data_IF_691333333251
#
_entry.id   IF_691333333251
#
_cell.length_a   1.000
_cell.length_b   1.000
_cell.length_c   1.000
_cell.angle_alpha   90.00
_cell.angle_beta   90.00
_cell.angle_gamma   90.00
#
_symmetry.space_group_name_H-M   'P 1'
#
loop_
_entity.id
_entity.type
_entity.pdbx_description
1 polymer ?
#
# COMPACT_ATOMS: atom_id res chain seq x y z
N UNK A 1 -9.75 -59.69 -68.05
CA UNK A 1 -10.58 -59.06 -67.08
C UNK A 1 -9.38 -58.94 -65.94
N UNK A 2 -8.42 -57.72 -65.85
CA UNK A 2 -7.69 -57.60 -64.94
C UNK A 2 -8.21 -56.76 -63.47
N UNK A 3 -7.45 -57.61 -62.27
CA UNK A 3 -8.06 -57.05 -61.45
C UNK A 3 -6.65 -56.67 -60.70
N UNK A 4 -6.20 -55.55 -60.56
CA UNK A 4 -5.29 -55.10 -59.39
C UNK A 4 -5.80 -54.71 -58.06
N UNK A 5 -4.80 -55.70 -56.87
CA UNK A 5 -4.98 -55.43 -55.80
C UNK A 5 -3.65 -54.19 -55.31
N UNK A 6 -4.51 -52.86 -54.85
CA UNK A 6 -3.65 -52.15 -54.14
C UNK A 6 -3.06 -52.64 -52.68
N UNK A 7 -2.27 -52.55 -52.44
CA UNK A 7 -2.35 -52.82 -50.91
C UNK A 7 -1.91 -51.40 -50.55
N UNK A 8 -3.27 -51.00 -49.27
CA UNK A 8 -2.70 -49.74 -48.83
C UNK A 8 -1.90 -50.00 -47.33
N UNK A 9 -0.90 -49.33 -47.69
CA UNK A 9 0.24 -49.81 -46.10
C UNK A 9 -0.30 -48.25 -45.19
N UNK A 10 -1.09 -49.21 -43.91
CA UNK A 10 -1.62 -48.03 -43.40
C UNK A 10 -0.05 -47.73 -41.95
N UNK A 11 0.27 -46.19 -42.29
CA UNK A 11 1.37 -46.02 -41.75
C UNK A 11 1.03 -44.96 -40.54
N UNK A 12 0.93 -45.70 -39.23
CA UNK A 12 0.13 -45.27 -37.83
C UNK A 12 1.13 -43.94 -37.52
N UNK A 13 0.61 -43.15 -38.32
CA UNK A 13 1.60 -41.52 -37.61
C UNK A 13 1.07 -41.56 -36.23
N UNK A 14 1.86 -41.87 -35.36
CA UNK A 14 1.61 -41.02 -33.35
C UNK A 14 1.97 -39.53 -34.09
N UNK A 15 0.52 -38.92 -33.77
CA UNK A 15 0.99 -37.76 -33.64
C UNK A 15 0.92 -37.75 -32.04
N UNK A 16 2.26 -36.93 -31.56
CA UNK A 16 2.09 -36.85 -30.55
C UNK A 16 1.64 -35.61 -29.74
N UNK A 17 0.61 -34.97 -29.25
CA UNK A 17 -0.09 -33.97 -29.15
C UNK A 17 0.78 -33.98 -27.90
N UNK A 18 1.60 -32.35 -28.14
CA UNK A 18 2.00 -31.78 -27.07
C UNK A 18 1.11 -30.80 -26.71
N UNK A 19 0.64 -31.61 -26.08
CA UNK A 19 0.01 -31.03 -24.92
C UNK A 19 0.41 -29.71 -24.21
N UNK A 20 0.58 -28.40 -24.43
CA UNK A 20 0.78 -27.57 -23.74
C UNK A 20 0.11 -27.32 -23.01
N UNK A 21 0.45 -27.55 -21.64
CA UNK A 21 -0.53 -26.54 -20.86
C UNK A 21 -0.88 -25.08 -21.08
N UNK A 22 -1.67 -24.67 -22.07
CA UNK A 22 -1.96 -23.15 -22.32
C UNK A 22 -2.87 -23.11 -20.85
N UNK A 23 -1.81 -22.27 -19.93
CA UNK A 23 -2.36 -21.92 -18.76
C UNK A 23 -3.36 -20.77 -19.19
N UNK A 24 -4.73 -20.97 -18.88
CA UNK A 24 -6.08 -20.46 -19.69
C UNK A 24 -5.03 -18.26 -19.70
N UNK A 25 -5.25 -17.38 -20.58
CA UNK A 25 -5.28 -16.43 -19.85
C UNK A 25 -5.41 -15.99 -19.20
N UNK A 26 -4.88 -15.06 -18.26
CA UNK A 26 -5.65 -14.62 -17.22
C UNK A 26 -6.81 -13.86 -17.27
N UNK A 27 -8.00 -13.85 -16.72
CA UNK A 27 -9.04 -12.74 -16.03
C UNK A 27 -8.10 -11.58 -16.63
N UNK A 28 -9.31 -10.67 -17.24
CA UNK A 28 -8.71 -9.25 -17.66
C UNK A 28 -8.54 -8.53 -16.30
N UNK A 29 -7.05 -8.34 -15.99
CA UNK A 29 -6.25 -7.30 -14.59
C UNK A 29 -7.09 -6.21 -15.23
N UNK A 30 -7.45 -5.66 -13.13
CA UNK A 30 -8.04 -4.34 -13.33
C UNK A 30 -6.23 -4.07 -12.51
N UNK A 31 -5.78 -2.87 -13.15
CA UNK A 31 -4.88 -2.13 -12.04
C UNK A 31 -5.50 -1.79 -10.98
N UNK A 32 -5.03 -1.83 -9.83
CA UNK A 32 -5.14 -1.11 -9.14
C UNK A 32 -4.26 0.31 -8.70
N UNK A 33 -5.48 1.20 -8.86
CA UNK A 33 -4.52 2.66 -8.90
C UNK A 33 -4.65 3.05 -7.19
N UNK A 34 -3.98 3.45 -7.18
CA UNK A 34 -3.66 4.18 -5.43
C UNK A 34 -4.27 5.32 -5.17
N UNK A 35 -4.95 5.50 -4.39
CA UNK A 35 -5.89 6.98 -4.09
C UNK A 35 -4.96 7.51 -3.16
N UNK A 36 -5.40 9.08 -3.50
CA UNK A 36 -4.78 10.54 -2.65
C UNK A 36 -5.93 10.16 -1.13
N UNK A 37 -5.30 10.07 0.07
CA UNK A 37 -6.81 10.07 0.81
C UNK A 37 -5.98 10.85 2.04
N UNK A 38 -6.78 12.03 2.75
CA UNK A 38 -7.14 13.06 3.50
C UNK A 38 -7.01 12.80 4.48
N UNK A 39 -6.25 12.89 5.48
CA UNK A 39 -6.87 12.44 6.87
C UNK A 39 -7.04 13.47 7.81
N UNK A 40 -7.64 13.87 8.97
CA UNK A 40 -7.78 15.12 9.89
C UNK A 40 -7.58 13.67 11.59
N UNK A 41 -6.71 14.17 12.54
CA UNK A 41 -6.22 13.74 13.71
C UNK A 41 -6.22 14.82 14.40
N UNK A 42 -7.52 14.94 15.76
CA UNK A 42 -8.50 14.35 15.62
C UNK A 42 -9.92 14.67 14.75
N UNK A 43 -10.36 13.78 14.87
CA UNK A 43 -11.61 13.89 14.13
C UNK A 43 -12.31 15.06 14.40
N UNK A 44 -13.51 15.70 13.22
CA UNK A 44 -14.27 16.51 13.58
C UNK A 44 -14.98 16.55 15.12
N UNK A 45 -15.51 17.03 15.72
CA UNK A 45 -16.21 17.16 17.50
C UNK A 45 -15.45 16.34 18.40
N UNK A 46 -14.23 15.69 18.02
CA UNK A 46 -13.28 15.05 19.35
C UNK A 46 -12.72 15.77 20.15
N UNK A 47 -13.15 15.48 21.60
CA UNK A 47 -11.84 15.99 22.34
C UNK A 47 -10.93 15.46 22.25
N UNK A 48 -9.38 16.36 22.27
CA UNK A 48 -7.93 15.93 22.26
C UNK A 48 -7.65 16.35 23.33
N UNK A 49 -6.26 15.74 23.46
CA UNK A 49 -5.23 16.08 24.38
C UNK A 49 -3.96 16.28 23.82
N UNK A 50 -2.65 17.30 24.26
CA UNK A 50 -1.84 16.89 23.42
C UNK A 50 -0.91 17.86 24.10
N UNK A 51 0.39 17.07 24.74
CA UNK A 51 1.63 17.68 25.27
C UNK A 51 2.53 18.80 24.66
N UNK A 52 3.14 19.73 25.31
CA UNK A 52 4.48 20.35 24.73
C UNK A 52 4.81 19.70 23.93
N UNK A 53 5.01 20.72 22.77
CA UNK A 53 5.81 20.04 21.61
C UNK A 53 5.04 19.25 20.51
N UNK A 54 3.71 18.64 21.25
CA UNK A 54 3.10 17.62 20.06
C UNK A 54 2.34 18.05 19.16
N UNK A 55 1.59 17.92 18.32
CA UNK A 55 0.84 17.93 17.16
C UNK A 55 -0.79 18.32 17.99
N UNK A 56 -1.61 19.37 18.11
CA UNK A 56 -3.05 19.20 18.50
C UNK A 56 -4.04 18.40 17.30
N UNK A 57 -3.43 19.21 16.67
CA UNK A 57 -4.31 19.03 14.91
C UNK A 57 -3.59 18.33 13.84
N UNK A 58 -3.49 17.45 12.92
CA UNK A 58 -2.72 17.43 11.52
C UNK A 58 -4.30 17.44 10.67
N UNK A 59 -3.30 17.29 9.54
CA UNK A 59 -4.05 17.21 8.37
C UNK A 59 -3.12 16.41 7.53
N UNK A 60 -3.28 15.44 6.85
CA UNK A 60 -2.39 14.89 6.25
C UNK A 60 -3.13 14.44 4.96
N UNK A 61 -2.37 14.26 3.50
CA UNK A 61 -3.12 14.00 2.45
C UNK A 61 -1.69 12.89 1.70
N UNK A 62 -2.27 11.59 1.72
CA UNK A 62 -0.54 10.76 1.46
C UNK A 62 -1.59 9.70 0.68
N UNK A 63 -0.63 8.98 -0.64
CA UNK A 63 -0.91 7.64 -1.10
C UNK A 63 -1.06 6.94 -0.35
N UNK A 64 -2.10 6.28 -0.43
CA UNK A 64 -2.29 5.18 0.23
C UNK A 64 -2.71 3.94 -0.84
N UNK A 65 -1.96 2.94 -0.59
CA UNK A 65 -2.08 1.40 -1.44
C UNK A 65 -2.26 0.33 -0.13
N UNK A 66 -3.34 -0.28 -1.29
CA UNK A 66 -3.60 -1.86 -0.51
C UNK A 66 -2.26 -2.69 -0.64
N UNK A 67 -1.72 -3.31 0.62
CA UNK A 67 -0.70 -4.30 0.35
C UNK A 67 -1.06 -5.76 1.29
N UNK A 68 -0.05 -6.71 1.31
CA UNK A 68 0.87 -7.43 2.25
C UNK A 68 1.64 -7.14 3.02
N UNK A 69 2.45 -7.52 3.86
CA UNK A 69 3.20 -8.46 4.08
C UNK A 69 3.23 -9.71 4.45
N UNK A 70 5.04 -10.12 3.85
CA UNK A 70 5.28 -11.35 4.01
C UNK A 70 6.46 -11.61 5.20
N UNK A 71 6.31 -12.13 6.33
CA UNK A 71 7.29 -12.25 7.19
C UNK A 71 8.87 -13.42 6.73
N UNK A 72 8.60 -14.14 5.44
CA UNK A 72 9.75 -15.21 5.50
C UNK A 72 9.82 -15.11 3.50
N UNK A 73 10.80 -14.74 3.19
CA UNK A 73 11.08 -15.10 1.79
C UNK A 73 10.66 -16.16 1.23
N UNK A 74 10.00 -16.27 -0.10
CA UNK A 74 9.34 -17.37 -0.26
C UNK A 74 10.27 -18.03 -1.73
N UNK A 75 10.44 -19.52 -2.01
CA UNK A 75 11.32 -19.37 -2.84
C UNK A 75 10.31 -21.05 -3.96
N UNK A 76 10.23 -20.62 -5.09
CA UNK A 76 9.55 -21.67 -5.86
C UNK A 76 10.49 -21.69 -6.91
N UNK A 77 9.94 -23.05 -8.08
CA UNK A 77 9.84 -23.01 -9.22
C UNK A 77 8.49 -22.70 -9.95
N UNK A 78 8.66 -21.59 -10.23
CA UNK A 78 7.15 -21.08 -11.09
C UNK A 78 7.52 -21.62 -12.53
N UNK A 79 8.38 -21.14 -12.50
CA UNK A 79 8.94 -20.94 -14.05
C UNK A 79 10.22 -21.45 -14.79
N UNK A 80 10.14 -22.82 -14.52
CA UNK A 80 11.28 -23.78 -15.37
C UNK A 80 12.16 -23.30 -16.02
N UNK A 81 13.23 -23.28 -15.98
CA UNK A 81 14.06 -23.95 -15.40
C UNK A 81 14.63 -23.47 -13.88
N UNK A 82 13.89 -22.40 -13.64
CA UNK A 82 14.63 -20.87 -12.58
C UNK A 82 13.74 -21.12 -11.48
N UNK A 83 13.90 -20.58 -10.85
CA UNK A 83 13.06 -20.21 -9.39
C UNK A 83 12.89 -19.08 -9.13
N UNK A 84 11.79 -18.91 -9.06
CA UNK A 84 11.51 -17.46 -8.48
C UNK A 84 11.34 -17.47 -7.05
N UNK A 85 11.86 -16.35 -6.36
CA UNK A 85 12.34 -15.94 -5.25
C UNK A 85 11.60 -14.45 -4.63
N UNK A 86 10.42 -14.59 -3.83
CA UNK A 86 9.88 -12.96 -3.57
C UNK A 86 9.99 -13.04 -2.34
N UNK A 87 10.78 -11.79 -1.84
CA UNK A 87 11.80 -11.31 -0.74
C UNK A 87 10.78 -10.69 0.01
N UNK A 88 10.59 -11.14 1.54
CA UNK A 88 10.37 -10.90 3.01
C UNK A 88 9.80 -9.40 2.69
N UNK A 89 8.55 -8.63 3.21
CA UNK A 89 8.68 -7.39 3.12
C UNK A 89 6.98 -7.40 2.78
N UNK A 90 7.01 -5.86 2.63
CA UNK A 90 5.44 -5.02 2.11
C UNK A 90 5.42 -5.74 0.23
N UNK A 91 4.44 -5.83 0.30
CA UNK A 91 3.96 -5.64 -1.28
C UNK A 91 2.60 -5.05 -1.49
N UNK A 92 2.94 -4.54 -2.54
CA UNK A 92 1.25 -3.93 -3.08
C UNK A 92 0.58 -4.54 -3.91
N UNK A 93 -0.70 -3.79 -3.65
CA UNK A 93 -1.56 -4.63 -4.40
C UNK A 93 -1.06 -3.68 -6.33
N UNK A 94 -1.00 -4.51 -6.76
CA UNK A 94 -0.50 -4.22 -8.35
C UNK A 94 -2.13 -4.64 -9.23
N UNK A 95 -2.83 -5.38 -9.02
CA UNK A 95 -3.96 -5.86 -10.09
C UNK A 95 -5.19 -6.88 -9.03
N UNK A 96 -6.02 -6.61 -9.82
CA UNK A 96 -6.92 -7.57 -9.44
C UNK A 96 -7.84 -8.69 -10.49
N UNK A 97 -8.33 -9.42 -10.16
CA UNK A 97 -9.15 -10.20 -10.94
C UNK A 97 -10.49 -10.58 -10.57
N UNK A 98 -10.95 -11.31 -11.06
CA UNK A 98 -11.91 -12.32 -10.61
C UNK A 98 -12.11 -13.45 -10.20
N UNK A 99 -10.68 -13.54 -9.64
CA UNK A 99 -9.84 -14.81 -8.96
C UNK A 99 -9.20 -14.15 -7.81
N UNK A 100 -8.66 -13.23 -7.78
CA UNK A 100 -8.12 -12.51 -6.53
C UNK A 100 -7.36 -11.19 -6.96
N UNK A 101 -6.18 -11.34 -6.12
CA UNK A 101 -5.60 -9.65 -5.92
C UNK A 101 -3.86 -10.28 -6.36
N UNK A 102 -3.34 -9.53 -6.52
CA UNK A 102 -2.03 -9.30 -7.09
C UNK A 102 -1.04 -8.43 -6.65
N UNK A 103 -0.03 -9.17 -5.44
CA UNK A 103 0.65 -8.58 -4.55
C UNK A 103 2.08 -8.95 -5.39
N UNK A 104 2.69 -7.24 -5.59
CA UNK A 104 4.13 -7.01 -6.28
C UNK A 104 5.21 -6.50 -4.97
N UNK A 105 6.17 -6.84 -5.10
CA UNK A 105 7.34 -6.30 -3.96
C UNK A 105 8.79 -6.80 -4.94
N UNK A 106 9.72 -6.60 -4.29
CA UNK A 106 11.05 -7.35 -4.22
C UNK A 106 11.24 -8.94 -4.88
N UNK A 107 11.31 -8.72 -6.09
CA UNK A 107 11.65 -10.52 -6.51
C UNK A 107 12.96 -10.50 -7.18
N UNK A 108 13.14 -11.98 -7.54
CA UNK A 108 14.38 -12.36 -8.15
C UNK A 108 13.97 -14.12 -9.04
N UNK A 109 14.94 -14.12 -10.06
CA UNK A 109 14.61 -15.13 -10.77
C UNK A 109 15.80 -15.29 -11.31
N UNK A 110 16.13 -16.43 -10.95
CA UNK A 110 17.58 -17.57 -10.75
C UNK A 110 17.60 -18.98 -11.57
N UNK A 111 18.88 -18.96 -12.73
CA UNK A 111 19.20 -19.93 -12.88
C UNK A 111 20.60 -20.52 -12.79
N UNK A 112 20.69 -21.18 -13.09
CA UNK A 112 22.48 -21.79 -12.77
C UNK A 112 23.41 -20.43 -13.59
N UNK A 113 24.18 -19.97 -12.70
CA UNK A 113 25.36 -18.43 -13.32
C UNK A 113 24.40 -17.73 -13.17
N UNK A 114 22.89 -17.08 -13.16
CA UNK A 114 22.09 -15.69 -12.91
C UNK A 114 21.38 -15.52 -12.09
N UNK A 115 21.28 -14.44 -12.00
CA UNK A 115 19.80 -13.74 -10.97
C UNK A 115 19.86 -12.41 -11.53
N UNK A 116 18.34 -12.28 -12.01
CA UNK A 116 17.97 -11.18 -11.93
C UNK A 116 16.48 -10.64 -11.62
N UNK A 117 16.71 -9.44 -11.47
CA UNK A 117 15.05 -8.65 -10.86
C UNK A 117 13.88 -9.16 -11.77
N UNK A 118 13.17 -9.30 -11.10
CA UNK A 118 11.68 -9.33 -11.62
C UNK A 118 10.25 -8.88 -11.29
N UNK A 119 10.80 -8.23 -10.22
CA UNK A 119 9.62 -7.52 -9.35
C UNK A 119 8.27 -7.11 -9.71
N UNK A 120 8.03 -6.38 -11.46
CA UNK A 120 7.32 -6.09 -12.09
C UNK A 120 6.62 -7.54 -12.93
N UNK A 121 6.96 -8.97 -12.74
CA UNK A 121 6.81 -9.83 -13.24
C UNK A 121 6.16 -10.82 -12.20
N UNK A 122 6.54 -10.65 -11.04
CA UNK A 122 6.33 -11.81 -10.30
C UNK A 122 5.61 -11.20 -8.27
N UNK A 123 5.11 -12.37 -7.28
CA UNK A 123 4.84 -11.76 -6.26
C UNK A 123 3.86 -12.59 -5.62
N UNK A 124 3.23 -12.30 -4.70
CA UNK A 124 1.82 -13.14 -4.34
C UNK A 124 0.74 -12.92 -4.86
N UNK A 125 0.02 -14.24 -5.35
CA UNK A 125 -1.22 -13.90 -5.83
C UNK A 125 -1.98 -14.44 -4.48
N UNK A 126 -3.04 -13.95 -4.07
CA UNK A 126 -4.10 -13.99 -3.06
C UNK A 126 -5.61 -14.49 -3.36
N UNK A 127 -6.09 -15.56 -3.41
CA UNK A 127 -7.58 -15.91 -4.35
C UNK A 127 -8.41 -15.25 -3.71
N UNK A 128 -9.79 -14.85 -3.92
CA UNK A 128 -10.57 -14.71 -3.06
C UNK A 128 -11.27 -15.78 -2.41
N UNK A 129 -11.48 -16.46 -3.13
CA UNK A 129 -11.63 -18.23 -2.37
C UNK A 129 -11.01 -18.41 -0.96
N UNK A 130 -11.35 -18.27 0.30
CA UNK A 130 -10.29 -18.14 1.00
C UNK A 130 -10.12 -19.65 1.81
N UNK A 131 -10.41 -20.69 0.68
CA UNK A 131 -10.11 -22.19 0.94
C UNK A 131 -8.77 -22.44 -0.14
N UNK A 132 -8.49 -21.97 -0.83
CA UNK A 132 -7.36 -22.20 -1.30
C UNK A 132 -6.55 -21.34 -0.65
N UNK A 133 -4.93 -21.28 -0.45
CA UNK A 133 -3.96 -20.71 -0.56
C UNK A 133 -3.40 -19.37 -0.89
N UNK A 134 -2.90 -18.55 -0.59
CA UNK A 134 -2.02 -17.52 -1.16
C UNK A 134 -0.35 -18.36 -1.62
N UNK A 135 -0.61 -18.17 -3.03
CA UNK A 135 1.04 -18.50 -3.41
C UNK A 135 1.73 -17.46 -4.77
N UNK A 136 3.16 -17.54 -4.85
CA UNK A 136 4.03 -16.98 -5.48
C UNK A 136 3.37 -17.04 -7.16
N UNK A 137 2.75 -16.36 -7.54
CA UNK A 137 2.62 -16.06 -9.27
C UNK A 137 4.24 -15.55 -10.32
N UNK A 138 4.33 -15.96 -11.00
CA UNK A 138 5.51 -15.45 -12.60
C UNK A 138 4.63 -14.96 -13.64
N UNK A 139 4.98 -13.77 -14.24
CA UNK A 139 4.48 -13.58 -15.53
C UNK A 139 5.72 -13.80 -16.53
N UNK A 140 5.74 -15.08 -17.71
CA UNK A 140 6.43 -15.16 -18.32
C UNK A 140 5.68 -15.24 -19.95
N UNK A 141 4.90 -15.05 -20.63
CA UNK A 141 3.61 -15.16 -21.64
C UNK A 141 2.74 -15.59 -20.91
N UNK A 142 2.23 -15.39 -20.07
CA UNK A 142 1.07 -15.94 -18.59
C UNK A 142 1.34 -15.68 -17.55
N UNK A 143 0.27 -15.75 -16.91
CA UNK A 143 0.84 -16.30 -15.23
C UNK A 143 0.80 -17.90 -14.90
N UNK A 144 1.60 -18.29 -14.50
CA UNK A 144 2.04 -19.23 -13.47
C UNK A 144 2.21 -19.25 -12.57
N UNK A 145 1.59 -19.91 -11.75
CA UNK A 145 1.46 -20.09 -10.47
C UNK A 145 2.63 -21.60 -9.31
N UNK A 146 2.77 -21.16 -8.09
CA UNK A 146 3.38 -21.88 -6.92
C UNK A 146 2.10 -22.68 -6.78
N UNK A 147 2.75 -23.84 -6.15
CA UNK A 147 2.10 -24.96 -4.90
C UNK A 147 2.09 -24.55 -3.37
N UNK A 148 3.23 -23.80 -3.29
CA UNK A 148 3.80 -24.00 -1.82
C UNK A 148 2.68 -22.58 -1.15
N UNK A 149 2.27 -22.87 -0.25
CA UNK A 149 0.89 -21.66 0.81
C UNK A 149 2.70 -20.54 1.52
N UNK A 150 1.84 -19.11 1.01
CA UNK A 150 2.53 -17.95 1.38
C UNK A 150 1.67 -17.24 2.79
N UNK A 151 2.15 -17.87 4.04
CA UNK A 151 1.80 -16.97 5.01
C UNK A 151 1.77 -15.57 4.93
N UNK A 152 1.01 -14.22 4.45
CA UNK A 152 0.50 -13.14 4.49
C UNK A 152 -0.36 -12.36 5.90
N UNK A 153 -0.09 -10.97 6.17
CA UNK A 153 -0.92 -10.01 6.36
C UNK A 153 -1.36 -8.92 5.88
N UNK A 154 -2.37 -8.71 6.04
CA UNK A 154 -3.15 -7.63 5.35
C UNK A 154 -2.29 -6.30 5.66
N UNK A 155 -2.06 -5.81 5.12
CA UNK A 155 -1.64 -4.21 5.27
C UNK A 155 -1.59 -3.09 4.94
N UNK A 156 -2.12 -1.62 5.18
CA UNK A 156 -1.88 -0.59 3.87
C UNK A 156 -0.66 0.13 4.20
N UNK A 157 -0.08 0.55 2.64
CA UNK A 157 1.04 0.97 2.47
C UNK A 157 0.96 2.44 2.29
N UNK A 158 1.73 3.13 2.76
CA UNK A 158 1.65 4.65 2.94
C UNK A 158 3.23 5.50 2.20
N UNK A 159 2.55 5.62 0.86
CA UNK A 159 3.43 6.56 -0.11
C UNK A 159 3.40 7.92 0.41
N UNK A 160 4.90 8.42 0.20
CA UNK A 160 4.86 10.13 0.56
C UNK A 160 5.59 10.15 -1.16
N UNK A 161 4.73 11.45 -1.75
CA UNK A 161 4.85 11.33 -2.69
C UNK A 161 5.09 13.00 -2.98
N UNK A 162 5.15 13.54 -4.20
CA UNK A 162 5.54 15.32 -4.44
C UNK A 162 4.11 15.94 -3.90
N UNK A 163 3.36 15.04 -4.59
CA UNK A 163 1.84 15.52 -3.94
C UNK A 163 1.12 15.76 -2.36
N UNK A 164 2.20 14.92 -1.54
CA UNK A 164 1.62 14.48 -0.04
C UNK A 164 1.84 15.66 0.74
N UNK A 165 1.34 15.86 1.27
CA UNK A 165 1.33 16.93 2.32
C UNK A 165 0.96 17.09 3.94
N UNK A 166 1.49 17.05 4.75
CA UNK A 166 1.22 17.71 6.16
C UNK A 166 1.19 18.52 6.81
N UNK A 167 0.09 19.13 7.47
CA UNK A 167 -0.46 20.68 8.23
C UNK A 167 -0.60 20.24 9.45
N UNK A 168 0.04 20.73 10.44
CA UNK A 168 -0.21 20.75 12.06
C UNK A 168 -0.07 21.77 12.71
N UNK A 169 -0.99 21.85 13.74
CA UNK A 169 -1.17 22.71 14.93
C UNK A 169 -0.41 22.35 16.31
N UNK A 170 0.70 22.71 16.52
CA UNK A 170 1.53 21.98 17.76
C UNK A 170 1.68 23.03 19.01
N UNK A 171 1.05 22.08 19.74
CA UNK A 171 1.01 23.18 21.16
C UNK A 171 2.26 23.29 21.70
N UNK A 172 2.51 24.59 21.94
CA UNK A 172 4.13 25.04 22.62
C UNK A 172 4.00 25.83 24.47
N UNK A 173 2.74 25.57 25.04
CA UNK A 173 2.54 25.90 26.48
C UNK A 173 1.70 27.09 26.66
N UNK A 174 1.88 27.27 27.71
CA UNK A 174 0.36 28.76 28.20
C UNK A 174 1.97 29.00 29.26
N UNK A 175 1.36 30.55 29.34
CA UNK A 175 2.02 31.79 30.03
C UNK A 175 0.72 32.39 30.56
N UNK A 176 0.40 33.00 31.62
CA UNK A 176 -0.20 33.63 32.04
C UNK A 176 -1.69 32.92 31.62
N UNK A 177 -2.71 33.87 30.51
CA UNK A 177 -3.63 33.65 29.77
C UNK A 177 -3.59 33.31 28.17
N UNK A 178 -2.29 33.01 27.92
CA UNK A 178 -1.75 33.10 26.59
C UNK A 178 -1.28 31.65 26.65
N UNK A 179 -2.07 31.51 25.50
CA UNK A 179 -1.24 30.02 24.93
C UNK A 179 -0.48 30.25 23.72
N UNK A 180 0.31 29.18 23.24
CA UNK A 180 1.38 29.64 22.15
C UNK A 180 1.40 28.71 21.89
N UNK A 181 0.69 28.70 20.53
CA UNK A 181 0.65 27.38 18.71
C UNK A 181 1.32 27.79 18.09
N UNK A 182 2.34 26.41 17.71
CA UNK A 182 2.79 26.40 15.68
C UNK A 182 1.99 25.98 14.73
N UNK A 183 1.60 26.71 13.90
CA UNK A 183 1.71 26.26 12.92
C UNK A 183 2.75 25.23 12.08
N UNK A 184 2.78 24.25 10.89
CA UNK A 184 3.89 23.73 10.70
C UNK A 184 3.38 22.75 9.40
N UNK A 185 4.28 23.46 7.85
CA UNK A 185 3.24 23.03 6.50
C UNK A 185 4.43 21.85 6.43
N UNK A 186 4.24 20.93 6.23
CA UNK A 186 5.67 19.73 5.51
C UNK A 186 5.13 19.42 4.06
N UNK A 187 5.75 19.33 3.20
CA UNK A 187 5.59 18.92 1.75
C UNK A 187 6.84 18.26 1.41
N UNK A 188 6.28 17.25 0.59
CA UNK A 188 7.08 16.06 0.00
C UNK A 188 7.94 15.10 1.21
N UNK A 189 9.19 14.77 1.37
CA UNK A 189 9.42 13.89 2.81
C UNK A 189 9.18 14.23 3.61
N UNK A 190 8.37 14.75 4.19
CA UNK A 190 7.77 15.42 5.57
C UNK A 190 9.52 15.47 6.72
N UNK A 191 10.20 15.31 5.99
CA UNK A 191 11.76 15.29 6.73
C UNK A 191 11.84 16.97 7.40
N UNK A 192 11.44 17.78 6.82
CA UNK A 192 11.43 19.32 7.51
C UNK A 192 9.98 20.21 7.21
N UNK A 193 10.00 21.05 7.85
CA UNK A 193 8.51 21.78 7.60
C UNK A 193 9.02 22.61 6.55
N UNK A 194 8.12 23.17 5.41
CA UNK A 194 8.40 23.73 4.44
C UNK A 194 8.04 25.55 4.83
N UNK A 195 7.21 25.24 5.90
CA UNK A 195 6.25 26.73 6.74
C UNK A 195 6.33 26.54 7.87
N UNK A 196 6.59 27.61 9.07
CA UNK A 196 6.26 27.34 10.26
C UNK A 196 5.67 28.90 10.78
N UNK A 197 4.53 29.00 11.42
CA UNK A 197 4.36 30.44 11.86
C UNK A 197 3.54 30.03 13.60
N UNK A 198 4.13 31.12 14.42
CA UNK A 198 3.97 31.35 15.93
C UNK A 198 2.65 31.98 16.13
N UNK A 199 2.05 31.14 16.49
CA UNK A 199 0.32 32.07 16.98
C UNK A 199 0.35 31.93 18.38
N UNK A 200 -0.25 33.49 18.68
CA UNK A 200 -0.72 33.39 20.40
C UNK A 200 -2.03 33.99 20.37
N UNK A 201 -2.72 33.15 21.34
CA UNK A 201 -4.24 33.79 21.93
C UNK A 201 -4.25 33.71 23.47
N UNK A 202 -4.79 34.72 23.37
CA UNK A 202 -5.21 35.19 24.93
C UNK A 202 -6.34 34.72 25.18
N UNK A 203 -6.62 33.56 26.21
CA UNK A 203 -7.70 33.03 26.45
C UNK A 203 -8.75 33.91 27.72
N UNK A 204 -8.46 34.85 28.07
CA UNK A 204 -9.34 36.29 28.53
C UNK A 204 -10.45 36.48 27.90
N UNK A 205 -9.75 36.53 26.26
CA UNK A 205 -10.50 36.77 25.30
C UNK A 205 -11.45 35.92 24.68
N UNK A 206 -11.36 34.97 24.44
CA UNK A 206 -11.93 33.87 24.02
C UNK A 206 -10.97 32.38 24.28
N UNK A 207 -11.95 31.71 24.12
CA UNK A 207 -11.88 30.47 24.72
C UNK A 207 -11.57 29.10 23.29
N UNK A 208 -12.23 30.07 21.93
CA UNK A 208 -12.20 29.57 21.00
C UNK A 208 -11.41 30.05 19.73
N UNK A 209 -10.24 29.37 19.63
CA UNK A 209 -8.74 29.63 18.93
C UNK A 209 -8.61 29.55 17.44
N UNK A 210 -8.80 29.55 16.33
CA UNK A 210 -7.99 28.97 15.17
C UNK A 210 -7.30 29.59 14.20
N UNK A 211 -7.09 28.74 13.36
CA UNK A 211 -5.76 29.21 11.97
C UNK A 211 -6.46 28.16 11.03
N UNK A 212 -6.31 28.96 9.78
CA UNK A 212 -6.37 28.37 8.28
C UNK A 212 -7.65 27.37 8.35
N UNK A 213 -8.88 27.69 8.94
CA UNK A 213 -10.35 27.28 8.77
C UNK A 213 -10.41 26.25 10.01
N UNK A 214 -9.41 25.82 10.59
CA UNK A 214 -9.70 25.54 12.11
C UNK A 214 -10.31 26.03 13.16
N UNK A 215 -11.14 25.29 13.87
CA UNK A 215 -11.38 25.80 15.11
C UNK A 215 -11.50 24.98 16.50
N UNK A 216 -10.45 25.52 17.30
CA UNK A 216 -10.87 24.67 18.88
C UNK A 216 -10.95 25.26 19.86
N UNK A 217 -11.82 24.78 20.69
CA UNK A 217 -12.23 25.14 22.03
C UNK A 217 -11.29 24.77 23.07
N UNK A 218 -10.70 25.39 23.80
CA UNK A 218 -9.59 25.60 24.52
C UNK A 218 -10.31 25.03 25.99
N UNK A 219 -10.44 23.52 26.37
CA UNK A 219 -11.27 23.15 27.33
C UNK A 219 -10.35 23.63 28.78
N UNK A 220 -8.97 23.18 28.75
CA UNK A 220 -7.97 23.53 29.49
C UNK A 220 -6.64 23.39 29.17
N UNK A 221 -5.44 24.75 29.69
CA UNK A 221 -4.72 24.47 29.10
C UNK A 221 -3.31 24.85 30.46
N UNK A 222 -2.44 24.18 30.13
CA UNK A 222 -1.11 23.71 31.48
C UNK A 222 0.19 24.23 30.99
N UNK A 223 0.86 24.18 31.25
CA UNK A 223 2.54 24.09 30.99
C UNK A 223 2.90 22.82 30.25
N UNK A 224 2.44 21.61 30.55
CA UNK A 224 2.95 20.44 29.96
C UNK A 224 1.34 19.91 28.86
N UNK A 225 0.56 19.87 29.32
CA UNK A 225 -0.93 19.80 27.95
C UNK A 225 -1.85 20.70 27.98
N UNK A 226 -2.64 20.65 26.72
CA UNK A 226 -3.12 21.52 26.45
C UNK A 226 -4.52 20.15 26.05
N UNK A 227 -6.21 20.30 26.85
CA UNK A 227 -7.34 19.52 26.13
C UNK A 227 -8.31 20.46 25.31
N UNK A 228 -8.89 19.79 24.38
CA UNK A 228 -9.36 20.75 23.66
C UNK A 228 -10.57 19.85 22.74
N UNK A 229 -11.38 20.78 22.55
CA UNK A 229 -12.53 20.28 21.45
C UNK A 229 -12.33 20.49 19.91
N UNK A 230 -11.91 19.56 19.26
CA UNK A 230 -11.91 20.33 17.86
C UNK A 230 -13.91 20.62 17.03
N UNK A 231 -13.63 21.91 16.54
CA UNK A 231 -14.78 22.94 16.34
C UNK A 231 -14.74 22.23 14.72
N UNK A 232 -13.71 22.83 14.21
CA UNK A 232 -13.85 22.36 12.00
C UNK A 232 -12.27 22.03 12.04
N UNK A 233 -12.39 21.51 11.42
CA UNK A 233 -10.76 20.99 10.52
C UNK A 233 -9.78 21.92 9.74
N UNK A 234 -8.76 21.52 9.87
CA UNK A 234 -7.74 22.52 9.33
C UNK A 234 -7.58 22.02 7.82
N UNK A 235 -7.89 23.02 6.84
CA UNK A 235 -8.00 23.34 5.41
C UNK A 235 -6.41 23.26 4.79
#
# INVERSE_FOLDING_TARGET
>A
MWVANCFLAATAGALVALAGCATPAPFPLRNAFPTMETRHIPELGATGKAEVGAAMVSTESVLRVRGISIAKTVSETVNPPGVTEVVRGDLELFATSSEGNYYQGRSTYSVPGTSIPVSERSGVFVPDDKSRPAVIYHFVQGYRYGTKPVAYVPKEIIKITSESFRRELVYSGVSQNTITVVYREFKNSFARPAFTQELKYDLSQDRVIGYQGARFEVLNAGNTEITYKVLSLLQ
#
